data_IF_983382722635
#
_entry.id   IF_983382722635
#
_cell.length_a   1.000
_cell.length_b   1.000
_cell.length_c   1.000
_cell.angle_alpha   90.00
_cell.angle_beta   90.00
_cell.angle_gamma   90.00
#
_symmetry.space_group_name_H-M   'P 1'
#
loop_
_entity.id
_entity.type
_entity.pdbx_description
1 polymer ?
#
# COMPACT_ATOMS: atom_id res chain seq x y z
N UNK A 1 -7.96 -3.03 13.23
CA UNK A 1 -9.03 -3.14 14.04
C UNK A 1 -8.83 -1.90 14.95
N UNK A 2 -8.41 -1.82 15.97
CA UNK A 2 -7.99 -0.85 17.04
C UNK A 2 -7.71 0.64 16.19
N UNK A 3 -7.04 0.37 15.27
CA UNK A 3 -6.43 1.70 14.50
C UNK A 3 -7.14 2.24 13.65
N UNK A 4 -8.37 1.60 12.83
CA UNK A 4 -9.50 1.56 12.17
C UNK A 4 -10.91 2.76 12.94
N UNK A 5 -11.22 1.89 14.38
CA UNK A 5 -11.52 2.33 15.20
C UNK A 5 -11.55 3.81 15.76
N UNK A 6 -9.93 4.50 15.77
CA UNK A 6 -9.67 5.68 15.74
C UNK A 6 -10.27 7.02 14.52
N UNK A 7 -10.51 6.13 14.32
CA UNK A 7 -10.43 7.04 12.90
C UNK A 7 -11.76 7.58 12.35
N UNK A 8 -12.24 8.95 11.95
CA UNK A 8 -13.12 9.60 11.42
C UNK A 8 -13.90 8.30 10.90
N UNK A 9 -15.38 8.52 11.62
CA UNK A 9 -16.44 7.88 10.48
C UNK A 9 -16.32 8.43 9.06
N UNK A 10 -16.70 7.67 7.72
CA UNK A 10 -16.92 7.80 6.63
C UNK A 10 -15.50 8.58 6.34
N UNK A 11 -14.23 7.62 6.84
CA UNK A 11 -13.02 7.67 6.30
C UNK A 11 -12.42 6.81 5.23
N UNK A 12 -11.66 7.00 3.85
CA UNK A 12 -11.31 7.01 2.77
C UNK A 12 -9.87 6.54 3.14
N UNK A 13 -9.40 5.12 3.08
CA UNK A 13 -8.18 4.24 3.27
C UNK A 13 -7.63 4.27 1.68
N UNK A 14 -6.55 4.74 1.23
CA UNK A 14 -5.52 4.42 0.65
C UNK A 14 -4.08 3.81 0.67
N UNK A 15 -4.02 2.83 0.37
CA UNK A 15 -2.66 1.72 0.37
C UNK A 15 -1.78 1.28 -1.03
N UNK A 16 -0.93 1.99 -1.10
CA UNK A 16 -0.03 1.60 -2.30
C UNK A 16 1.70 1.24 -2.06
N UNK A 17 1.99 1.21 -0.52
CA UNK A 17 2.97 0.71 -0.20
C UNK A 17 3.25 -0.45 0.47
N UNK A 18 2.69 -1.17 1.65
CA UNK A 18 2.54 -2.64 1.20
C UNK A 18 1.03 -2.99 1.94
N UNK A 19 1.28 -4.68 1.25
CA UNK A 19 0.33 -5.79 1.94
C UNK A 19 -0.50 -5.65 3.48
N UNK A 20 0.86 -6.07 4.47
CA UNK A 20 0.68 -6.15 5.41
C UNK A 20 0.10 -5.04 6.78
N UNK A 21 0.37 -3.86 6.06
CA UNK A 21 0.22 -2.57 6.76
C UNK A 21 -1.57 -2.64 6.98
N UNK A 22 -2.59 -3.69 6.30
CA UNK A 22 -3.79 -3.78 6.70
C UNK A 22 -4.32 -5.09 6.99
N UNK A 23 -4.65 -5.64 7.76
CA UNK A 23 -6.04 -6.51 8.27
C UNK A 23 -6.70 -6.27 7.13
N UNK A 24 -6.66 -7.41 6.07
CA UNK A 24 -7.90 -6.89 4.85
C UNK A 24 -9.16 -7.73 5.29
N UNK A 25 -9.58 -8.38 6.35
CA UNK A 25 -10.67 -8.33 7.25
C UNK A 25 -10.88 -7.58 7.56
N UNK A 26 -10.57 -6.96 8.71
CA UNK A 26 -10.86 -5.73 9.56
C UNK A 26 -11.21 -4.55 8.49
N UNK A 27 -10.78 -4.48 7.56
CA UNK A 27 -10.96 -3.58 6.14
C UNK A 27 -12.34 -4.12 5.85
N UNK A 28 -12.41 -4.70 5.43
CA UNK A 28 -13.90 -5.26 4.84
C UNK A 28 -15.07 -5.43 5.96
N UNK A 29 -14.51 -5.34 6.70
CA UNK A 29 -16.01 -5.19 8.32
C UNK A 29 -16.36 -3.83 8.15
N UNK A 30 -14.66 -3.07 8.50
CA UNK A 30 -14.80 -1.36 8.17
C UNK A 30 -15.89 -0.82 7.07
N UNK A 31 -15.79 -1.42 6.19
CA UNK A 31 -16.47 -1.38 4.66
C UNK A 31 -17.85 -1.51 4.78
N UNK A 32 -18.37 -2.65 5.53
CA UNK A 32 -19.63 -3.31 5.61
C UNK A 32 -20.36 -2.50 6.33
N UNK A 33 -19.75 -2.08 7.61
CA UNK A 33 -20.80 -1.14 8.89
C UNK A 33 -20.61 0.52 8.23
N UNK A 34 -19.84 0.59 7.22
CA UNK A 34 -19.81 2.21 6.70
C UNK A 34 -18.90 3.19 7.43
N UNK A 35 -18.19 2.78 8.77
CA UNK A 35 -16.93 2.93 9.45
C UNK A 35 -15.65 3.39 8.02
N UNK A 36 -15.58 2.89 7.22
CA UNK A 36 -14.71 3.07 6.22
C UNK A 36 -15.67 3.32 4.57
N UNK A 37 -15.68 4.28 4.56
CA UNK A 37 -16.40 4.84 3.52
C UNK A 37 -16.27 4.09 2.10
N UNK A 38 -14.08 4.17 1.81
CA UNK A 38 -14.39 3.66 0.73
C UNK A 38 -12.65 2.87 0.69
N UNK A 39 -12.02 2.60 0.47
CA UNK A 39 -10.71 1.92 0.08
C UNK A 39 -10.07 2.09 -1.22
N UNK A 40 -8.77 2.42 -1.41
CA UNK A 40 -8.26 2.20 -2.70
C UNK A 40 -6.70 1.25 -2.39
N UNK A 41 -6.58 0.11 -2.72
CA UNK A 41 -5.55 -0.46 -2.26
C UNK A 41 -4.59 -0.75 -4.03
N UNK A 42 -3.33 -0.41 -4.01
CA UNK A 42 -2.54 -1.37 -5.00
C UNK A 42 -1.54 -2.61 -4.17
N UNK A 43 -2.23 -2.92 -3.34
CA UNK A 43 -1.09 -3.76 -2.15
C UNK A 43 -2.01 -4.59 -1.44
N UNK A 44 -2.04 -6.25 -1.51
CA UNK A 44 -2.65 -7.07 -0.83
C UNK A 44 -1.25 -7.94 -0.11
N UNK A 45 -1.97 -8.81 1.53
CA UNK A 45 -1.14 -9.68 2.19
C UNK A 45 -0.41 -10.50 0.98
N UNK A 46 -1.09 -11.53 0.56
CA UNK A 46 -0.35 -12.10 -0.64
C UNK A 46 -0.46 -12.13 -2.13
N UNK A 47 0.26 -11.61 -2.87
CA UNK A 47 0.23 -11.58 -4.32
C UNK A 47 0.59 -12.54 -5.07
N UNK A 48 0.17 -13.04 -6.06
CA UNK A 48 -0.87 -12.54 -6.36
C UNK A 48 -2.35 -12.45 -5.67
N UNK A 49 -3.23 -11.77 -5.83
CA UNK A 49 -4.46 -11.45 -4.65
C UNK A 49 -5.14 -13.04 -4.68
N UNK A 50 -5.21 -13.66 -4.22
CA UNK A 50 -6.08 -14.71 -3.51
C UNK A 50 -7.61 -14.53 -3.94
N UNK A 51 -8.32 -15.31 -4.32
CA UNK A 51 -9.67 -15.46 -5.04
C UNK A 51 -10.63 -15.52 -3.71
N UNK A 52 -9.94 -15.74 -2.02
CA UNK A 52 -10.38 -15.85 -1.10
C UNK A 52 -10.43 -14.77 -0.84
N UNK A 53 -9.45 -13.51 -0.77
CA UNK A 53 -8.76 -12.30 -0.27
C UNK A 53 -10.41 -12.00 0.20
N UNK A 54 -10.28 -11.16 1.30
CA UNK A 54 -11.84 -10.40 1.87
C UNK A 54 -12.22 -9.56 1.17
N UNK A 55 -11.41 -8.62 0.72
CA UNK A 55 -11.40 -7.76 -0.11
C UNK A 55 -11.82 -7.75 -1.75
N UNK A 56 -12.38 -9.39 -2.20
CA UNK A 56 -12.75 -9.33 -3.38
C UNK A 56 -14.47 -9.50 -3.32
N UNK A 57 -15.02 -8.50 -3.65
CA UNK A 57 -16.68 -8.50 -3.28
C UNK A 57 -17.09 -7.31 -2.25
N UNK A 58 -16.09 -6.67 -1.95
CA UNK A 58 -16.43 -6.24 -0.93
C UNK A 58 -16.88 -4.86 -1.51
N UNK A 59 -18.02 -3.93 -0.88
CA UNK A 59 -18.14 -2.88 -1.58
C UNK A 59 -17.28 -1.65 -1.33
N UNK A 60 -17.43 -0.64 -2.22
CA UNK A 60 -16.40 0.63 -2.52
C UNK A 60 -15.01 0.19 -2.08
N UNK A 61 -14.55 -0.82 -2.49
CA UNK A 61 -13.28 -0.68 -3.20
C UNK A 61 -12.32 -1.08 -4.61
N UNK A 62 -11.22 -0.55 -4.42
CA UNK A 62 -10.69 -0.32 -5.62
C UNK A 62 -9.70 -1.10 -5.41
N UNK A 63 -9.11 -2.40 -6.34
CA UNK A 63 -7.65 -3.02 -6.30
C UNK A 63 -7.06 -3.36 -7.57
N UNK A 64 -6.06 -2.56 -7.54
CA UNK A 64 -4.83 -2.80 -8.60
C UNK A 64 -4.11 -3.52 -8.23
N UNK A 65 -3.08 -4.43 -9.29
CA UNK A 65 -2.34 -5.48 -9.34
C UNK A 65 -0.44 -4.65 -8.86
N UNK A 66 -0.72 -3.97 -7.85
CA UNK A 66 0.63 -3.61 -7.56
C UNK A 66 1.50 -2.98 -8.73
N UNK A 67 0.90 -1.91 -9.12
CA UNK A 67 1.14 -0.80 -10.74
C UNK A 67 1.76 0.32 -10.11
N UNK A 68 1.60 0.88 -9.16
CA UNK A 68 1.54 2.36 -8.48
C UNK A 68 3.16 2.46 -8.92
N UNK A 69 3.74 1.95 -8.80
CA UNK A 69 5.64 2.50 -9.10
C UNK A 69 5.42 2.25 -11.00
N UNK A 70 4.45 1.32 -11.96
CA UNK A 70 4.32 1.15 -13.48
C UNK A 70 4.40 2.44 -14.49
N UNK A 71 4.37 4.12 -14.24
CA UNK A 71 4.50 5.08 -14.70
C UNK A 71 5.42 5.10 -15.47
N UNK A 72 5.87 5.72 -16.58
CA UNK A 72 7.52 6.16 -17.28
C UNK A 72 8.06 6.50 -16.11
N UNK A 73 7.69 7.86 -15.86
CA UNK A 73 8.16 8.88 -14.82
C UNK A 73 8.56 8.16 -13.69
N UNK A 74 7.62 7.38 -13.03
CA UNK A 74 8.04 7.00 -11.38
C UNK A 74 8.51 5.51 -11.76
N UNK A 75 9.28 4.65 -12.65
CA UNK A 75 10.13 4.09 -12.65
C UNK A 75 11.75 4.70 -13.36
N UNK A 76 11.55 5.91 -14.16
CA UNK A 76 12.67 6.66 -14.03
C UNK A 76 13.22 7.18 -12.81
N UNK A 77 12.21 8.18 -12.06
CA UNK A 77 12.99 8.22 -10.71
C UNK A 77 13.28 7.44 -9.70
N UNK A 78 12.75 6.05 -9.67
CA UNK A 78 13.40 4.78 -8.93
C UNK A 78 14.52 4.51 -8.99
N UNK A 79 14.72 4.24 -10.41
CA UNK A 79 16.50 4.16 -10.96
C UNK A 79 17.32 5.02 -10.49
N UNK A 80 16.85 6.38 -10.79
CA UNK A 80 17.58 7.79 -10.72
C UNK A 80 18.40 7.55 -8.98
N UNK A 81 17.36 7.23 -7.98
CA UNK A 81 17.28 7.05 -6.94
C UNK A 81 18.49 5.72 -6.36
N UNK A 82 17.97 4.29 -7.20
CA UNK A 82 19.05 3.43 -7.24
C UNK A 82 20.03 3.62 -7.24
N UNK A 83 20.50 4.62 -8.42
CA UNK A 83 21.64 4.35 -8.90
C UNK A 83 23.00 5.43 -8.01
N UNK A 84 21.80 6.53 -7.49
CA UNK A 84 22.40 7.71 -6.44
C UNK A 84 22.79 6.93 -5.22
N UNK A 85 21.91 6.58 -4.62
CA UNK A 85 22.06 5.11 -3.97
C UNK A 85 23.33 4.55 -3.77
N UNK A 86 23.19 3.85 -5.16
CA UNK A 86 24.96 2.94 -5.15
C UNK A 86 25.75 3.95 -5.48
N UNK A 87 26.08 4.99 -5.88
CA UNK A 87 26.92 5.99 -5.66
C UNK A 87 27.33 6.82 -4.58
N UNK A 88 26.67 7.01 -3.38
CA UNK A 88 26.60 7.78 -2.58
C UNK A 88 26.77 6.49 -1.53
N UNK A 89 26.63 5.19 -1.55
CA UNK A 89 27.28 3.53 -0.87
C UNK A 89 28.71 3.42 -1.26
N UNK A 90 29.03 3.63 -2.37
CA UNK A 90 30.49 3.44 -2.84
C UNK A 90 31.72 4.74 -2.48
N UNK A 91 31.30 5.94 -2.37
CA UNK A 91 31.75 6.96 -1.99
C UNK A 91 31.74 6.97 -0.53
N UNK A 92 30.94 6.35 0.32
CA UNK A 92 31.65 5.99 1.50
C UNK A 92 29.93 7.03 2.26
N UNK A 93 29.24 7.57 1.95
CA UNK A 93 28.67 8.40 2.11
C UNK A 93 27.32 7.94 2.27
N UNK A 94 26.57 6.86 2.58
CA UNK A 94 25.29 6.14 2.20
C UNK A 94 23.86 6.96 2.73
N UNK A 95 22.82 7.14 1.48
CA UNK A 95 21.99 8.32 1.97
C UNK A 95 20.94 7.11 2.05
N UNK A 96 19.53 7.31 2.72
CA UNK A 96 18.48 6.98 2.51
C UNK A 96 18.41 5.34 3.29
N UNK A 97 19.19 5.52 4.03
CA UNK A 97 19.48 4.24 5.05
C UNK A 97 18.40 4.02 5.87
N UNK A 98 17.71 2.57 5.69
CA UNK A 98 16.19 2.20 6.28
C UNK A 98 16.78 1.46 8.21
N UNK A 99 17.94 0.60 7.59
CA UNK A 99 18.17 0.16 9.44
C UNK A 99 19.80 -0.08 9.45
N UNK A 100 19.78 1.34 9.52
CA UNK A 100 21.39 1.88 10.64
C UNK A 100 20.58 1.82 11.72
#
# INVERSE_FOLDING_TARGET
KDTIAKMKDGVMIINNSSGPLIVEQDLRDALDSGKVAGAAVDVVSTEPIQMDNPLIGAKNVIITPHISWAPKESRQRLMDIAVDNLKCYVDGKPQNVVNA
#
